data_IF_829860087727
#
_entry.id   IF_829860087727
#
_cell.length_a   1.000
_cell.length_b   1.000
_cell.length_c   1.000
_cell.angle_alpha   90.00
_cell.angle_beta   90.00
_cell.angle_gamma   90.00
#
_symmetry.space_group_name_H-M   'P 1'
#
loop_
_entity.id
_entity.type
_entity.pdbx_description
1 polymer ?
#
# COMPACT_ATOMS: atom_id res chain seq x y z
N UNK A 1 12.60 -5.14 -10.99
CA UNK A 1 11.61 -6.11 -10.63
C UNK A 1 11.85 -6.75 -9.71
N UNK A 2 10.91 -6.75 -8.21
CA UNK A 2 10.92 -7.62 -7.43
C UNK A 2 10.64 -8.67 -7.13
N UNK A 3 12.54 -9.73 -7.54
CA UNK A 3 12.54 -11.02 -7.53
C UNK A 3 12.30 -12.03 -6.48
N UNK A 4 12.21 -12.25 -5.71
CA UNK A 4 11.60 -13.34 -4.62
C UNK A 4 9.97 -13.70 -4.28
N UNK A 5 9.88 -15.49 -4.52
CA UNK A 5 8.82 -15.90 -4.87
C UNK A 5 7.99 -15.33 -3.36
N UNK A 6 7.08 -15.16 -3.78
CA UNK A 6 6.04 -14.77 -3.25
C UNK A 6 5.76 -15.75 -1.64
N UNK A 7 6.10 -16.60 -1.52
CA UNK A 7 5.90 -17.74 -0.01
C UNK A 7 7.31 -16.91 0.54
N UNK A 8 8.54 -16.83 0.03
CA UNK A 8 9.60 -16.53 0.74
C UNK A 8 9.02 -14.45 1.36
N UNK A 9 8.73 -13.82 0.25
CA UNK A 9 8.03 -12.25 1.13
C UNK A 9 7.23 -12.64 2.09
N UNK A 10 6.24 -13.70 1.99
CA UNK A 10 4.94 -13.59 2.89
C UNK A 10 5.66 -14.00 4.43
N UNK A 11 6.27 -15.09 4.22
CA UNK A 11 7.30 -15.54 5.21
C UNK A 11 8.00 -14.34 6.08
N UNK A 12 8.64 -13.75 5.22
CA UNK A 12 9.29 -12.16 5.85
C UNK A 12 8.24 -11.67 6.15
N UNK A 13 7.12 -11.10 5.74
CA UNK A 13 6.47 -10.34 6.23
C UNK A 13 5.93 -10.71 7.82
N UNK A 14 5.30 -12.06 7.85
CA UNK A 14 5.30 -13.07 8.94
C UNK A 14 6.10 -12.61 10.11
N UNK A 15 7.24 -13.01 9.70
CA UNK A 15 8.59 -12.66 10.48
C UNK A 15 8.72 -11.13 11.09
N UNK A 16 7.98 -10.46 11.04
CA UNK A 16 8.08 -9.43 10.88
C UNK A 16 6.65 -8.24 11.79
N UNK A 17 6.11 -9.62 11.93
CA UNK A 17 4.88 -9.03 12.28
C UNK A 17 4.64 -9.31 13.62
N UNK A 18 4.72 -8.34 14.59
CA UNK A 18 4.68 -7.86 15.82
C UNK A 18 3.58 -9.33 16.78
N UNK A 19 4.22 -9.50 17.67
CA UNK A 19 3.30 -10.74 18.32
C UNK A 19 1.97 -10.84 18.30
N UNK A 20 1.65 -9.14 19.04
CA UNK A 20 0.59 -8.90 19.45
C UNK A 20 -0.92 -8.60 18.54
N UNK A 21 -0.33 -8.51 17.32
CA UNK A 21 -0.80 -8.78 16.11
C UNK A 21 -0.94 -10.12 14.79
N UNK A 22 -0.17 -11.46 15.28
CA UNK A 22 0.37 -12.48 15.01
C UNK A 22 -0.91 -13.32 14.66
N UNK A 23 -1.53 -13.60 13.90
CA UNK A 23 -2.45 -14.40 13.23
C UNK A 23 -3.53 -13.65 13.12
N UNK A 24 -3.75 -12.30 13.29
CA UNK A 24 -5.04 -11.05 12.94
C UNK A 24 -4.50 -10.10 11.75
N UNK A 25 -3.20 -10.10 11.41
CA UNK A 25 -3.05 -9.29 9.89
C UNK A 25 -2.59 -10.91 9.05
N UNK A 26 -3.04 -10.71 8.17
CA UNK A 26 -2.55 -11.59 6.60
C UNK A 26 -2.23 -10.87 5.49
N UNK A 27 -1.54 -11.45 4.83
CA UNK A 27 -1.32 -11.01 3.36
C UNK A 27 -1.39 -12.24 2.46
N UNK A 28 -2.27 -11.55 1.32
CA UNK A 28 -2.56 -12.63 -0.01
C UNK A 28 -2.03 -12.33 -1.29
N UNK A 29 -1.17 -12.78 -1.83
CA UNK A 29 -1.12 -12.35 -3.66
C UNK A 29 -2.17 -13.62 -4.55
N UNK A 30 -3.24 -13.21 -5.17
CA UNK A 30 -4.09 -13.79 -5.71
C UNK A 30 -3.78 -13.79 -7.45
N UNK A 31 -2.91 -14.66 -7.76
CA UNK A 31 -2.91 -14.48 -9.73
C UNK A 31 -4.00 -14.88 -10.79
N UNK A 32 -4.22 -14.21 -11.80
CA UNK A 32 -5.74 -14.37 -12.65
C UNK A 32 -4.92 -15.41 -13.71
N UNK A 33 -5.24 -16.66 -14.28
CA UNK A 33 -4.52 -17.29 -14.84
C UNK A 33 -5.14 -16.79 -16.21
N UNK A 34 -6.15 -16.08 -16.51
CA UNK A 34 -6.89 -15.88 -17.48
C UNK A 34 -5.95 -13.91 -18.14
N UNK A 35 -5.17 -13.41 -16.97
CA UNK A 35 -4.73 -11.85 -17.26
C UNK A 35 -3.37 -12.33 -18.43
N UNK A 36 -2.97 -10.96 -19.23
CA UNK A 36 -2.20 -11.17 -20.18
C UNK A 36 -0.72 -11.17 -19.47
N UNK A 37 -0.72 -10.49 -18.55
CA UNK A 37 0.27 -9.58 -18.03
C UNK A 37 0.86 -10.80 -16.55
N UNK A 38 -0.30 -12.03 -16.69
CA UNK A 38 -0.60 -12.88 -15.24
C UNK A 38 -0.92 -12.08 -13.77
N UNK A 39 -1.20 -11.03 -14.01
CA UNK A 39 -0.70 -10.27 -12.68
C UNK A 39 -2.80 -10.04 -11.93
N UNK A 40 -2.77 -10.06 -10.79
CA UNK A 40 -4.32 -9.90 -9.94
C UNK A 40 -4.09 -9.05 -8.99
N UNK A 41 -4.31 -9.90 -8.25
CA UNK A 41 -4.70 -8.70 -6.36
C UNK A 41 -3.76 -9.31 -5.38
N UNK A 42 -3.19 -8.24 -5.24
CA UNK A 42 -2.70 -8.37 -3.29
C UNK A 42 -3.63 -7.79 -2.14
N UNK A 43 -3.56 -8.61 -1.32
CA UNK A 43 -4.72 -8.20 -0.45
C UNK A 43 -4.22 -8.24 0.82
N UNK A 44 -4.33 -6.84 2.22
CA UNK A 44 -3.91 -7.34 3.62
C UNK A 44 -5.05 -7.39 4.05
N UNK A 45 -5.16 -8.10 5.26
CA UNK A 45 -6.53 -8.41 5.95
C UNK A 45 -5.95 -8.38 7.23
N UNK A 46 -6.96 -8.04 7.91
CA UNK A 46 -7.36 -7.92 9.48
C UNK A 46 -8.65 -8.84 9.54
N UNK A 47 -8.46 -9.60 10.51
CA UNK A 47 -9.10 -10.37 11.64
C UNK A 47 -10.04 -11.26 10.27
N UNK A 48 -9.49 -11.58 9.17
CA UNK A 48 -9.99 -12.04 8.53
C UNK A 48 -10.75 -11.11 7.21
N UNK A 49 -10.87 -9.70 7.67
CA UNK A 49 -11.64 -8.92 6.73
C UNK A 49 -10.25 -8.21 5.51
N UNK A 50 -10.59 -7.75 4.48
CA UNK A 50 -10.21 -7.33 3.82
C UNK A 50 -9.77 -5.65 4.14
N UNK A 51 -8.61 -5.31 4.28
CA UNK A 51 -8.82 -4.12 4.63
C UNK A 51 -8.02 -3.04 3.72
N UNK A 52 -7.16 -3.73 2.58
CA UNK A 52 -6.70 -2.96 1.60
C UNK A 52 -6.27 -4.02 0.42
N UNK A 53 -7.44 -3.91 -0.68
CA UNK A 53 -7.37 -4.90 -1.73
C UNK A 53 -6.31 -3.74 -2.75
N UNK A 54 -5.43 -4.91 -3.48
CA UNK A 54 -4.70 -3.88 -4.17
C UNK A 54 -4.36 -4.72 -5.90
N UNK A 55 -5.82 -4.57 -6.57
CA UNK A 55 -6.15 -5.43 -7.95
C UNK A 55 -5.83 -4.73 -8.88
N UNK A 56 -4.50 -4.81 -9.55
CA UNK A 56 -4.74 -4.68 -11.11
C UNK A 56 -5.33 -3.88 -12.27
N UNK A 57 -6.14 -4.98 -12.25
CA UNK A 57 -7.55 -4.63 -13.49
C UNK A 57 -8.37 -3.76 -12.68
N UNK A 58 -8.37 -3.35 -11.48
CA UNK A 58 -9.44 -2.10 -11.08
C UNK A 58 -8.27 -1.22 -11.06
N UNK A 59 -7.16 -0.99 -10.95
CA UNK A 59 -6.04 0.17 -10.76
C UNK A 59 -5.55 0.71 -12.04
N UNK A 60 -5.84 -0.04 -13.32
CA UNK A 60 -6.01 0.30 -14.48
C UNK A 60 -6.93 0.70 -15.01
N UNK A 61 -8.60 0.05 -14.72
CA UNK A 61 -9.59 0.41 -15.18
C UNK A 61 -9.61 2.69 -14.10
N UNK A 62 -9.26 2.72 -13.40
CA UNK A 62 -9.40 3.66 -12.63
C UNK A 62 -8.43 4.67 -13.06
N UNK A 63 -7.19 4.13 -13.55
CA UNK A 63 -5.90 5.39 -14.14
C UNK A 63 -6.98 5.76 -15.48
N UNK A 64 -6.98 4.90 -16.60
CA UNK A 64 -7.43 5.23 -17.26
C UNK A 64 -8.45 6.38 -17.52
N UNK A 65 -9.56 6.11 -16.72
CA UNK A 65 -10.51 7.05 -16.26
C UNK A 65 -9.87 8.28 -15.82
N UNK A 66 -9.24 8.54 -15.01
CA UNK A 66 -8.63 9.85 -14.81
C UNK A 66 -7.80 9.92 -15.96
N UNK A 67 -6.94 9.67 -16.37
CA UNK A 67 -6.01 10.05 -17.52
C UNK A 67 -7.17 10.86 -18.64
N UNK A 68 -8.14 9.75 -19.11
CA UNK A 68 -9.23 10.97 -19.63
C UNK A 68 -9.93 11.85 -18.88
N UNK A 69 -10.57 11.96 -17.81
CA UNK A 69 -10.76 13.02 -17.46
C UNK A 69 -9.98 14.08 -17.72
N UNK A 70 -8.68 14.05 -17.25
CA UNK A 70 -7.47 15.33 -17.31
C UNK A 70 -7.55 16.02 -18.83
N UNK A 71 -7.60 14.65 -19.74
CA UNK A 71 -7.62 14.99 -21.14
C UNK A 71 -8.54 15.88 -21.11
N UNK A 72 -9.63 15.39 -21.06
CA UNK A 72 -11.04 16.23 -21.33
C UNK A 72 -10.99 17.26 -20.90
N UNK A 73 -10.31 17.94 -19.58
CA UNK A 73 -10.31 18.87 -18.47
C UNK A 73 -9.17 20.27 -19.24
N UNK A 74 -8.15 19.46 -19.43
CA UNK A 74 -7.06 20.25 -19.97
C UNK A 74 -7.51 20.76 -21.77
N UNK A 75 -8.09 20.09 -22.01
CA UNK A 75 -8.54 20.18 -23.75
C UNK A 75 -7.26 19.34 -24.50
N UNK A 76 -6.65 18.65 -24.23
CA UNK A 76 -5.59 17.79 -24.41
C UNK A 76 -5.89 16.36 -25.35
N UNK A 77 -5.83 16.52 -26.34
CA UNK A 77 -5.99 15.17 -27.49
C UNK A 77 -5.32 15.24 -28.51
N UNK A 78 -4.12 15.41 -28.47
CA UNK A 78 -2.84 15.12 -29.05
C UNK A 78 -2.25 13.75 -28.44
N UNK A 79 -2.71 12.86 -28.95
CA UNK A 79 -2.29 11.74 -28.31
C UNK A 79 -0.91 11.31 -28.72
N UNK A 80 -0.34 11.53 -29.77
CA UNK A 80 0.94 11.59 -30.32
C UNK A 80 1.81 12.40 -29.63
N UNK A 81 1.62 12.89 -28.66
CA UNK A 81 2.70 14.14 -27.99
C UNK A 81 3.21 13.00 -26.54
N UNK A 82 4.25 12.84 -26.75
CA UNK A 82 4.80 11.79 -25.39
C UNK A 82 4.91 12.50 -24.09
N UNK A 83 5.47 13.80 -24.33
CA UNK A 83 5.97 14.50 -23.29
C UNK A 83 4.37 15.03 -22.13
N UNK A 84 3.69 15.32 -23.05
CA UNK A 84 1.84 15.34 -22.56
C UNK A 84 1.09 14.18 -22.02
N UNK A 85 1.55 13.09 -22.91
CA UNK A 85 0.74 11.36 -22.40
C UNK A 85 1.67 11.24 -21.27
N UNK A 86 3.17 11.15 -20.86
CA UNK A 86 3.77 11.10 -19.25
C UNK A 86 3.32 12.13 -18.16
N UNK A 87 2.95 13.04 -18.77
CA UNK A 87 2.61 14.14 -17.19
C UNK A 87 1.35 14.01 -17.29
N UNK A 88 0.10 13.34 -18.57
CA UNK A 88 -0.91 13.15 -17.63
C UNK A 88 -1.05 11.88 -17.10
N UNK A 89 -0.46 10.55 -17.59
CA UNK A 89 -0.14 9.19 -16.98
C UNK A 89 0.50 9.47 -15.26
N UNK A 90 1.53 10.49 -15.06
CA UNK A 90 2.29 10.78 -13.59
C UNK A 90 1.29 11.17 -12.82
N UNK A 91 0.57 12.11 -13.36
CA UNK A 91 -0.78 12.58 -12.41
C UNK A 91 -2.05 12.15 -12.07
N UNK A 92 -2.15 11.16 -13.23
CA UNK A 92 -3.17 10.03 -12.61
C UNK A 92 -3.14 9.19 -11.54
N UNK A 93 -1.80 8.62 -11.94
CA UNK A 93 -1.40 7.72 -11.38
C UNK A 93 -0.84 8.44 -9.48
N UNK A 94 -0.34 9.59 -9.62
CA UNK A 94 -0.61 10.17 -8.00
C UNK A 94 -1.86 10.23 -7.43
N UNK A 95 -2.81 10.88 -8.31
CA UNK A 95 -4.28 10.85 -8.27
C UNK A 95 -5.07 9.28 -7.16
N UNK A 96 -4.49 8.50 -8.06
CA UNK A 96 -4.81 7.00 -7.60
C UNK A 96 -3.85 6.58 -6.42
N UNK A 97 -3.16 7.18 -6.14
CA UNK A 97 -2.59 6.99 -5.09
C UNK A 97 -2.83 7.48 -3.57
N UNK A 98 -3.48 8.83 -3.98
CA UNK A 98 -3.81 9.48 -3.60
C UNK A 98 -5.51 9.04 -2.93
N UNK A 99 -6.29 8.31 -3.64
CA UNK A 99 -7.53 7.64 -3.24
C UNK A 99 -7.50 6.55 -2.56
N UNK A 100 -6.08 6.11 -2.86
CA UNK A 100 -6.33 4.99 -1.87
C UNK A 100 -6.04 3.65 -3.19
N UNK A 101 -6.14 3.51 -4.43
CA UNK A 101 -5.99 2.93 -5.33
C UNK A 101 -4.84 2.52 -5.44
N UNK A 102 -4.73 0.91 -5.68
CA UNK A 102 -3.27 -0.23 -5.92
C UNK A 102 -3.21 -0.78 -6.93
N UNK A 103 -2.43 -0.99 -7.91
CA UNK A 103 -2.31 -2.14 -8.18
C UNK A 103 -1.54 -3.35 -7.27
N UNK A 104 -1.63 -4.54 -7.89
CA UNK A 104 -0.56 -5.78 -7.07
C UNK A 104 0.94 -5.08 -7.67
N UNK A 105 1.22 -4.83 -8.79
CA UNK A 105 2.81 -4.10 -8.73
C UNK A 105 3.39 -2.72 -7.20
N UNK A 106 2.43 -2.12 -7.03
CA UNK A 106 2.59 -1.65 -6.03
C UNK A 106 2.92 -2.27 -4.65
N UNK A 107 2.55 -3.32 -4.54
CA UNK A 107 2.29 -4.19 -3.22
C UNK A 107 3.94 -4.26 -3.51
N UNK A 108 4.32 -5.19 -4.38
CA UNK A 108 5.59 -5.87 -4.83
C UNK A 108 6.59 -4.64 -4.18
N UNK A 109 6.75 -3.47 -5.36
CA UNK A 109 7.34 -2.23 -4.92
C UNK A 109 7.46 -1.90 -3.65
N UNK A 110 6.39 -2.39 -2.74
CA UNK A 110 6.27 -1.12 -1.25
C UNK A 110 6.96 -2.39 -0.67
N UNK A 111 6.98 -4.14 -0.61
CA UNK A 111 8.08 -4.98 -0.43
C UNK A 111 9.16 -4.72 -0.55
N UNK A 112 9.80 -4.77 -1.86
CA UNK A 112 10.94 -4.46 -2.13
C UNK A 112 11.84 -2.99 -1.72
N UNK A 113 10.94 -1.75 -1.30
CA UNK A 113 11.45 -0.80 -0.54
C UNK A 113 11.83 -0.99 1.11
N UNK A 114 10.51 -1.95 1.31
CA UNK A 114 10.58 -1.94 2.96
C UNK A 114 11.69 -2.98 3.47
N UNK A 115 11.83 -4.37 2.44
CA UNK A 115 12.52 -5.10 2.62
C UNK A 115 14.03 -4.42 2.65
N UNK A 116 14.42 -3.94 1.69
CA UNK A 116 15.54 -3.78 1.59
C UNK A 116 15.95 -2.41 2.60
N UNK A 117 14.99 -1.20 2.70
CA UNK A 117 15.29 -0.21 3.97
C UNK A 117 15.58 0.12 5.17
N UNK A 118 16.30 0.07 6.07
CA UNK A 118 16.37 0.44 7.55
C UNK A 118 14.72 0.83 7.97
N UNK A 119 14.51 0.57 8.80
CA UNK A 119 13.21 0.69 9.65
C UNK A 119 13.39 2.25 9.48
N UNK A 120 13.86 3.08 10.15
CA UNK A 120 14.43 4.81 10.24
C UNK A 120 13.72 5.33 9.35
N UNK A 121 14.16 4.66 7.82
CA UNK A 121 13.68 5.04 6.74
C UNK A 121 12.63 4.92 6.27
N UNK A 122 11.62 3.44 6.38
CA UNK A 122 10.58 3.15 6.39
C UNK A 122 9.77 4.21 7.11
N UNK A 123 9.99 4.81 8.23
CA UNK A 123 9.21 5.43 9.02
C UNK A 123 8.74 6.69 8.80
N UNK A 124 9.59 7.35 7.75
CA UNK A 124 9.51 8.47 7.22
C UNK A 124 9.01 8.62 5.56
N UNK A 125 8.68 7.36 5.40
CA UNK A 125 8.29 7.17 3.88
C UNK A 125 6.61 7.49 3.73
N UNK A 126 6.14 8.20 2.76
CA UNK A 126 5.02 8.39 2.33
C UNK A 126 4.01 7.29 1.62
N UNK A 127 5.21 6.41 1.20
CA UNK A 127 4.05 5.14 0.90
C UNK A 127 3.09 4.36 1.68
N UNK A 128 1.67 4.80 1.36
CA UNK A 128 0.51 4.23 2.28
C UNK A 128 1.06 2.81 2.68
N UNK A 129 1.06 2.20 1.36
CA UNK A 129 1.42 0.39 2.27
C UNK A 129 2.42 0.55 2.99
N UNK A 130 3.65 0.75 2.34
CA UNK A 130 4.69 0.74 3.82
C UNK A 130 4.27 1.42 4.93
N UNK A 131 3.03 2.34 4.93
CA UNK A 131 3.27 3.02 6.89
C UNK A 131 1.67 1.40 7.10
N UNK A 132 1.88 1.02 6.35
CA UNK A 132 0.70 -0.53 7.32
C UNK A 132 1.84 -1.13 7.66
N UNK A 133 2.55 -1.30 6.95
CA UNK A 133 3.59 -2.35 7.26
C UNK A 133 4.70 -2.00 8.62
N UNK A 134 4.68 -1.11 8.54
CA UNK A 134 5.44 -0.38 9.56
C UNK A 134 4.29 -0.50 10.80
N UNK A 135 3.29 -0.13 11.34
CA UNK A 135 2.45 -0.26 11.93
C UNK A 135 2.51 -1.62 12.31
N UNK A 136 2.25 -2.33 11.25
CA UNK A 136 2.56 -4.23 11.96
C UNK A 136 3.55 -4.45 12.59
N UNK A 137 4.96 -3.84 11.90
CA UNK A 137 5.93 -4.47 12.17
C UNK A 137 6.57 -4.56 13.62
N UNK A 138 7.42 -5.44 14.63
CA UNK A 138 7.49 -5.65 15.58
C UNK A 138 9.03 -4.57 15.94
N UNK A 139 9.49 -4.55 14.88
CA UNK A 139 10.67 -3.26 15.04
C UNK A 139 9.64 -2.19 15.48
N UNK A 140 8.90 -1.89 15.64
CA UNK A 140 8.62 -0.16 15.80
C UNK A 140 7.83 -0.70 17.56
N UNK A 141 8.12 -0.39 18.10
CA UNK A 141 7.39 -0.26 20.12
C UNK A 141 6.29 0.87 20.09
N UNK A 142 6.40 0.81 21.23
CA UNK A 142 5.00 1.51 21.58
C UNK A 142 5.55 2.98 21.74
N UNK A 143 6.90 3.37 22.10
CA UNK A 143 7.47 4.67 22.26
C UNK A 143 7.16 5.39 20.97
N UNK A 144 7.66 4.52 19.89
CA UNK A 144 7.54 5.29 18.04
C UNK A 144 5.86 5.68 17.76
N UNK A 145 5.41 4.84 18.62
CA UNK A 145 3.70 4.67 18.37
C UNK A 145 3.26 5.74 18.60
N UNK A 146 3.42 6.03 20.31
CA UNK A 146 2.80 7.03 21.07
C UNK A 146 3.19 8.56 20.11
N UNK A 147 4.35 8.91 19.48
CA UNK A 147 4.94 9.70 18.58
C UNK A 147 4.95 9.83 17.62
N UNK A 148 3.69 8.68 16.97
CA UNK A 148 2.80 9.15 15.81
C UNK A 148 1.86 9.92 15.89
N UNK A 149 1.28 9.63 17.08
CA UNK A 149 -0.52 9.77 17.40
C UNK A 149 -0.62 11.00 16.61
N UNK A 150 -0.48 12.09 16.32
CA UNK A 150 -0.37 13.48 16.30
C UNK A 150 -0.25 13.09 14.30
N UNK A 151 0.46 12.55 14.03
CA UNK A 151 0.58 12.90 12.36
C UNK A 151 -0.64 11.70 12.08
N UNK A 152 -0.84 10.52 12.69
CA UNK A 152 -2.13 9.22 12.33
C UNK A 152 -2.86 9.87 11.96
N UNK A 153 -3.78 11.59 13.11
CA UNK A 153 -4.81 11.77 12.69
C UNK A 153 -5.45 12.10 11.42
N UNK A 154 -4.53 12.42 10.36
CA UNK A 154 -4.67 12.97 8.96
C UNK A 154 -4.46 11.98 8.22
N UNK A 155 -3.64 10.92 8.46
CA UNK A 155 -3.33 9.40 7.54
C UNK A 155 -4.91 8.65 7.05
N UNK A 156 -5.07 8.41 6.19
CA UNK A 156 -6.38 7.17 5.34
C UNK A 156 -6.56 6.76 6.71
N UNK A 157 -7.81 6.38 6.52
CA UNK A 157 -8.36 5.57 7.21
C UNK A 157 -8.05 4.40 7.64
N UNK A 158 -7.38 3.60 6.19
CA UNK A 158 -7.09 2.30 7.15
C UNK A 158 -5.65 1.83 7.43
N UNK A 159 -4.61 3.23 7.93
CA UNK A 159 -3.59 3.76 8.56
C UNK A 159 -4.06 3.84 9.50
N UNK A 160 -5.33 4.70 9.88
CA UNK A 160 -5.47 4.76 11.22
C UNK A 160 -6.48 3.55 12.04
N UNK A 161 -6.98 3.14 11.37
CA UNK A 161 -7.78 1.75 12.02
C UNK A 161 -6.38 0.88 11.81
N UNK A 162 -5.19 0.68 11.22
CA UNK A 162 -4.10 -0.12 12.02
C UNK A 162 -3.28 -0.03 12.96
N UNK A 163 -3.22 1.38 13.26
CA UNK A 163 -2.69 1.95 14.24
C UNK A 163 -3.68 2.02 15.89
N UNK A 164 -4.46 1.93 15.47
CA UNK A 164 -5.84 1.72 16.20
C UNK A 164 -5.84 0.35 16.97
N UNK A 165 -5.63 -0.31 16.35
CA UNK A 165 -5.85 -1.94 16.06
C UNK A 165 -4.12 -2.44 17.11
N UNK A 166 -3.45 -1.82 16.56
CA UNK A 166 -2.16 -1.92 17.17
C UNK A 166 -1.98 -1.75 18.67
N UNK A 167 -2.35 -0.54 18.98
CA UNK A 167 -2.47 0.54 20.23
C UNK A 167 -3.39 -0.27 20.94
N UNK A 168 -4.52 -0.67 20.61
CA UNK A 168 -5.20 -1.87 21.57
C UNK A 168 -4.74 -3.24 22.03
N UNK A 169 -4.08 -3.62 21.02
CA UNK A 169 -3.24 -5.11 21.00
C UNK A 169 -2.14 -4.48 22.15
N UNK A 170 -1.56 -3.55 22.22
CA UNK A 170 -0.42 -3.62 22.94
C UNK A 170 -0.84 -2.93 24.77
N UNK A 171 -2.19 -2.48 25.13
CA UNK A 171 -2.84 -1.60 25.42
C UNK A 171 -2.74 -0.49 25.60
N UNK A 172 -1.69 0.39 24.98
CA UNK A 172 -1.77 1.62 24.65
C UNK A 172 -2.87 2.52 25.18
N UNK A 173 -2.81 3.34 25.70
CA UNK A 173 -4.03 4.68 26.01
C UNK A 173 -3.23 5.82 25.44
N UNK A 174 -4.42 5.72 23.71
CA UNK A 174 -4.33 6.97 23.17
C UNK A 174 -5.50 7.74 23.29
N UNK A 175 -5.16 8.88 23.41
CA UNK A 175 -5.82 10.16 23.75
C UNK A 175 -6.92 10.66 22.42
#
# INVERSE_FOLDING_TARGET
MYSPKWSKAKKNLKSLTCESLAGRVDYQVINYRKAHDGLGRAVITVDGKELLSMCTITAEREEYEKEWTLRHSQEFYEFDDVDENIWIQDIAHHLLKQEGIYGQYDFFEALESYFNAPISESLASKNHIIRILILVDRRVGKRTLLKMEKRIVHEHEWIRNVYKLRCEAEGILTV
#
